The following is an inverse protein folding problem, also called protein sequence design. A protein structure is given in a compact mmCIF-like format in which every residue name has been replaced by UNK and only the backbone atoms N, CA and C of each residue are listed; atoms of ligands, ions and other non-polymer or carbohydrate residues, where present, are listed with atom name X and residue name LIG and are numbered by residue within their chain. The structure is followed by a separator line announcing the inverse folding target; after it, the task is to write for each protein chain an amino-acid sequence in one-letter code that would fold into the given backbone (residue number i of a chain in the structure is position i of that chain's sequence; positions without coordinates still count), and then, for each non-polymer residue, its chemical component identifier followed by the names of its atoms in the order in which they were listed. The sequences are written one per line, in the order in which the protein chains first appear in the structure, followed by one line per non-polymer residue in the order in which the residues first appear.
data_IF_180164889036
#
_entry.id   IF_180164889036
#
_cell.length_a   1.000
_cell.length_b   1.000
_cell.length_c   1.000
_cell.angle_alpha   90.00
_cell.angle_beta   90.00
_cell.angle_gamma   90.00
#
_symmetry.space_group_name_H-M   'P 1'
#
loop_
_entity.id
_entity.type
_entity.pdbx_description
1 polymer ?
#
# COMPACT_ATOMS: atom_id res chain seq x y z
N UNK A 1 2.33 -14.05 -16.98
CA UNK A 1 3.44 -14.09 -16.03
C UNK A 1 2.51 -14.04 -14.79
N UNK A 2 2.08 -15.53 -14.08
CA UNK A 2 1.34 -15.90 -12.84
C UNK A 2 2.33 -15.38 -11.60
N UNK A 3 1.36 -14.32 -10.60
CA UNK A 3 2.26 -14.11 -9.69
C UNK A 3 2.14 -14.73 -8.22
N UNK A 4 1.76 -16.22 -8.64
CA UNK A 4 1.83 -17.07 -7.79
C UNK A 4 3.18 -17.96 -7.95
N UNK A 5 3.80 -18.16 -9.35
CA UNK A 5 4.68 -18.47 -10.04
C UNK A 5 5.90 -17.78 -9.69
N UNK A 6 5.65 -16.17 -9.13
CA UNK A 6 7.05 -15.31 -8.81
C UNK A 6 7.82 -15.25 -7.81
N UNK A 7 8.60 -15.00 -7.45
CA UNK A 7 9.33 -15.03 -6.13
C UNK A 7 9.14 -14.00 -5.44
N UNK A 8 8.90 -13.73 -4.04
CA UNK A 8 8.76 -12.74 -2.94
C UNK A 8 8.74 -11.37 -3.42
N UNK A 9 9.65 -11.33 -4.33
CA UNK A 9 10.50 -10.08 -5.01
C UNK A 9 10.74 -10.40 -6.41
N UNK A 10 10.72 -9.02 -7.27
CA UNK A 10 11.20 -9.33 -8.67
C UNK A 10 11.10 -8.01 -9.13
N UNK A 11 12.23 -8.10 -10.23
CA UNK A 11 12.18 -6.64 -11.19
C UNK A 11 12.01 -7.25 -12.20
N UNK A 12 10.42 -6.39 -13.00
CA UNK A 12 10.15 -7.10 -14.08
C UNK A 12 10.28 -5.68 -15.08
N UNK A 13 10.94 -5.49 -16.22
CA UNK A 13 10.66 -4.74 -17.42
C UNK A 13 9.66 -4.94 -18.06
N UNK A 14 9.33 -3.72 -18.71
CA UNK A 14 7.91 -3.43 -19.25
C UNK A 14 8.30 -2.77 -20.59
N UNK A 15 7.49 -3.07 -21.65
CA UNK A 15 7.67 -2.10 -22.42
C UNK A 15 7.52 -0.57 -22.60
N UNK A 16 8.43 0.12 -23.12
CA UNK A 16 8.33 1.41 -23.13
C UNK A 16 8.01 1.94 -25.07
N UNK A 17 7.00 3.03 -24.26
CA UNK A 17 7.18 3.17 -26.35
C UNK A 17 7.92 4.11 -26.71
N UNK A 18 9.16 4.15 -26.80
CA UNK A 18 10.14 4.64 -26.60
C UNK A 18 10.37 4.12 -27.97
N UNK A 19 10.60 4.79 -29.18
CA UNK A 19 10.60 3.99 -30.45
C UNK A 19 11.96 3.06 -30.94
N UNK A 20 11.67 2.16 -31.52
CA UNK A 20 12.45 1.58 -32.22
C UNK A 20 13.75 2.50 -33.20
N UNK A 21 13.45 3.53 -33.49
CA UNK A 21 14.22 4.09 -34.26
C UNK A 21 15.53 4.76 -33.44
N UNK A 22 16.38 3.87 -33.76
CA UNK A 22 17.94 4.39 -33.81
C UNK A 22 18.17 5.98 -34.68
N UNK A 23 19.02 6.57 -34.02
CA UNK A 23 19.20 7.77 -34.48
C UNK A 23 18.22 8.94 -34.72
N UNK A 24 17.90 9.52 -33.72
CA UNK A 24 17.29 11.36 -33.37
C UNK A 24 18.24 12.05 -32.70
N UNK A 25 18.60 12.73 -32.54
CA UNK A 25 19.49 13.60 -31.44
C UNK A 25 18.02 14.71 -30.91
N UNK A 26 17.71 14.33 -30.00
CA UNK A 26 16.25 15.01 -29.71
C UNK A 26 16.87 16.01 -28.90
N UNK A 27 16.33 17.36 -29.18
CA UNK A 27 16.59 18.83 -28.19
C UNK A 27 16.70 18.40 -26.87
N UNK A 28 17.07 19.18 -25.81
CA UNK A 28 17.13 18.61 -25.10
C UNK A 28 15.92 19.33 -23.76
N UNK A 29 15.41 20.43 -24.42
CA UNK A 29 14.03 20.92 -24.32
C UNK A 29 12.97 20.87 -24.54
N UNK A 30 12.42 19.45 -25.42
CA UNK A 30 10.91 19.13 -25.29
C UNK A 30 10.35 18.03 -25.03
N UNK A 31 11.54 17.53 -23.90
CA UNK A 31 11.14 15.79 -23.52
C UNK A 31 11.17 15.44 -22.12
N UNK A 32 11.32 17.07 -20.99
CA UNK A 32 11.14 17.18 -19.68
C UNK A 32 9.63 17.61 -19.26
N UNK A 33 9.49 16.24 -18.36
CA UNK A 33 8.51 16.03 -17.91
C UNK A 33 8.60 17.21 -16.03
N UNK A 34 8.08 17.83 -15.62
CA UNK A 34 8.38 18.13 -14.14
C UNK A 34 7.11 18.61 -13.58
N UNK A 35 7.15 18.98 -11.92
CA UNK A 35 5.91 18.97 -11.35
C UNK A 35 5.66 20.53 -10.84
N UNK A 36 4.54 20.64 -10.67
CA UNK A 36 3.97 22.23 -10.39
C UNK A 36 3.83 22.09 -8.98
N UNK A 37 3.46 20.85 -8.02
CA UNK A 37 2.80 20.76 -7.22
C UNK A 37 3.18 19.45 -6.61
N UNK A 38 3.83 19.29 -5.10
CA UNK A 38 3.18 17.36 -4.65
C UNK A 38 1.91 17.30 -4.65
N UNK A 39 0.99 16.28 -5.23
CA UNK A 39 0.43 16.14 -5.23
C UNK A 39 0.06 14.42 -5.56
N UNK A 40 -1.10 14.36 -5.41
CA UNK A 40 -1.48 12.17 -5.80
C UNK A 40 -2.53 12.16 -6.25
N UNK A 41 -3.23 11.28 -7.31
CA UNK A 41 -4.25 10.63 -7.96
C UNK A 41 -4.26 9.46 -7.30
N UNK A 42 -5.40 9.09 -6.93
CA UNK A 42 -5.41 7.54 -6.77
C UNK A 42 -7.30 7.20 -7.31
N UNK A 43 -7.13 6.27 -7.87
CA UNK A 43 -8.42 4.99 -8.23
C UNK A 43 -7.99 3.75 -7.84
N UNK A 44 -9.68 3.29 -7.24
CA UNK A 44 -9.74 2.12 -6.98
C UNK A 44 -10.80 1.47 -7.36
N UNK A 45 -11.08 0.67 -8.37
CA UNK A 45 -12.03 0.07 -9.36
C UNK A 45 -11.39 -0.90 -10.17
N UNK A 46 -12.38 -1.18 -11.47
CA UNK A 46 -12.11 -2.14 -12.48
C UNK A 46 -10.51 -1.22 -13.41
N UNK A 47 -10.15 -2.48 -13.82
CA UNK A 47 -9.32 -1.58 -15.06
C UNK A 47 -9.42 -0.93 -15.84
N UNK A 48 -8.73 0.74 -15.60
CA UNK A 48 -9.16 2.11 -16.28
C UNK A 48 -9.06 1.51 -18.15
N UNK A 49 -9.33 1.62 -18.81
CA UNK A 49 -9.32 2.42 -19.96
C UNK A 49 -8.07 2.61 -20.81
N UNK A 50 -7.16 2.69 -21.51
CA UNK A 50 -6.32 2.82 -21.79
C UNK A 50 -5.85 3.93 -23.00
N UNK A 51 -7.24 4.55 -23.13
CA UNK A 51 -7.56 5.82 -23.79
C UNK A 51 -7.47 7.12 -23.21
N UNK A 52 -6.84 8.00 -23.07
CA UNK A 52 -7.07 9.28 -22.61
C UNK A 52 -7.89 9.66 -22.33
N UNK A 53 -9.03 9.87 -23.67
CA UNK A 53 -9.94 10.63 -23.02
C UNK A 53 -10.97 10.09 -22.31
N UNK A 54 -10.88 9.01 -21.89
CA UNK A 54 -11.63 7.94 -21.28
C UNK A 54 -11.24 7.88 -19.65
N UNK A 55 -10.07 8.01 -19.30
CA UNK A 55 -9.90 8.66 -18.04
C UNK A 55 -11.04 9.23 -16.88
N UNK A 56 -10.72 8.64 -15.47
CA UNK A 56 -11.73 10.07 -14.93
C UNK A 56 -11.44 11.24 -14.66
N UNK A 57 -12.36 12.24 -14.71
CA UNK A 57 -11.96 14.05 -14.43
C UNK A 57 -11.20 14.12 -14.14
N UNK A 58 -11.19 13.65 -12.78
CA UNK A 58 -10.47 13.51 -11.26
C UNK A 58 -9.01 13.41 -11.61
N UNK A 59 -8.67 12.93 -12.98
CA UNK A 59 -7.36 11.98 -13.32
C UNK A 59 -6.94 13.35 -14.03
N UNK A 60 -7.67 14.20 -14.86
CA UNK A 60 -7.35 15.46 -15.87
C UNK A 60 -7.04 16.20 -14.74
N UNK A 61 -7.97 16.87 -14.49
CA UNK A 61 -7.79 18.15 -13.40
C UNK A 61 -6.48 17.93 -12.37
N UNK A 62 -6.35 17.08 -11.67
CA UNK A 62 -5.09 16.62 -11.33
C UNK A 62 -3.63 16.70 -12.20
N UNK A 63 -3.85 15.50 -13.34
CA UNK A 63 -2.44 15.68 -14.18
C UNK A 63 -2.06 17.22 -14.90
N UNK A 64 -3.30 18.07 -15.03
CA UNK A 64 -3.58 19.26 -15.80
C UNK A 64 -2.50 20.39 -14.36
N UNK A 65 -3.57 20.21 -13.21
CA UNK A 65 -2.82 21.06 -11.90
C UNK A 65 -1.32 20.71 -12.12
N UNK A 66 -0.80 19.07 -12.24
CA UNK A 66 0.21 18.97 -11.08
C UNK A 66 1.35 18.67 -12.52
N UNK A 67 1.08 18.12 -13.12
CA UNK A 67 2.56 17.81 -14.15
C UNK A 67 2.82 18.64 -15.38
N UNK A 68 3.67 19.26 -15.83
CA UNK A 68 3.90 19.51 -16.96
C UNK A 68 4.49 18.37 -17.84
N UNK A 69 4.67 18.51 -19.41
CA UNK A 69 5.14 17.52 -20.26
C UNK A 69 4.65 16.34 -20.18
N UNK A 70 5.56 15.87 -21.01
CA UNK A 70 5.05 14.23 -21.93
C UNK A 70 4.64 13.31 -20.84
N UNK A 71 4.08 13.30 -19.77
CA UNK A 71 3.96 11.81 -19.13
C UNK A 71 3.06 10.89 -19.08
N UNK A 72 1.89 10.88 -19.86
CA UNK A 72 1.18 10.09 -20.45
C UNK A 72 1.96 8.81 -21.28
N UNK A 73 2.47 8.97 -22.01
CA UNK A 73 3.09 7.25 -22.58
C UNK A 73 3.48 6.74 -21.98
N UNK A 74 4.82 6.78 -20.83
CA UNK A 74 5.33 6.52 -19.83
C UNK A 74 4.30 5.93 -19.11
N UNK A 75 2.91 6.29 -18.22
CA UNK A 75 2.13 5.58 -17.86
C UNK A 75 0.86 4.91 -18.31
N UNK A 76 0.49 5.07 -19.53
CA UNK A 76 0.00 3.84 -19.84
C UNK A 76 0.57 2.71 -20.82
N UNK A 77 2.46 3.04 -20.79
CA UNK A 77 2.81 2.10 -21.12
C UNK A 77 2.86 1.01 -19.79
N UNK A 78 3.24 1.62 -18.69
CA UNK A 78 3.10 0.89 -17.68
C UNK A 78 1.43 0.28 -17.14
N UNK A 79 0.39 1.12 -17.38
CA UNK A 79 -0.86 0.55 -17.73
C UNK A 79 -0.91 -0.75 -18.33
N UNK A 80 -0.65 -0.63 -19.63
CA UNK A 80 -0.85 -1.54 -20.52
C UNK A 80 0.09 -3.04 -20.11
N UNK A 81 1.53 -3.23 -19.40
CA UNK A 81 2.04 -4.15 -18.45
C UNK A 81 1.24 -4.92 -17.70
N UNK A 82 0.24 -3.80 -16.41
CA UNK A 82 -0.09 -3.79 -15.45
C UNK A 82 -1.33 -4.36 -16.04
N UNK A 83 -2.02 -3.64 -16.71
CA UNK A 83 -3.55 -5.03 -17.41
C UNK A 83 -3.14 -6.29 -18.19
N UNK A 84 -2.36 -6.57 -18.31
CA UNK A 84 -1.72 -7.83 -19.53
C UNK A 84 -1.53 -8.70 -17.48
N UNK A 85 -0.75 -8.30 -16.56
CA UNK A 85 0.06 -9.25 -15.67
C UNK A 85 -1.55 -9.10 -14.88
N UNK A 86 -2.30 -8.46 -14.49
CA UNK A 86 -3.54 -8.58 -13.80
C UNK A 86 -4.14 -9.71 -14.31
N UNK A 87 -4.90 -9.71 -15.77
CA UNK A 87 -5.51 -10.78 -16.49
C UNK A 87 -5.24 -11.88 -16.83
N UNK A 88 -4.13 -12.17 -16.41
CA UNK A 88 -2.95 -13.57 -16.51
C UNK A 88 -3.24 -13.85 -15.28
N UNK A 89 -3.50 -13.64 -14.00
CA UNK A 89 -3.75 -13.71 -12.78
C UNK A 89 -5.10 -13.63 -11.81
N UNK A 90 -6.08 -13.86 -13.32
CA UNK A 90 -7.98 -13.62 -13.09
C UNK A 90 -8.50 -11.99 -12.03
N UNK A 91 -7.55 -10.59 -12.56
CA UNK A 91 -8.05 -10.01 -11.43
C UNK A 91 -8.12 -8.59 -12.70
N UNK A 92 -9.02 -8.22 -11.94
CA UNK A 92 -9.89 -7.44 -13.30
C UNK A 92 -10.16 -5.98 -12.24
N UNK A 93 -9.10 -5.96 -11.11
CA UNK A 93 -9.91 -4.63 -10.57
C UNK A 93 -8.08 -4.45 -9.88
N UNK A 94 -7.99 -2.84 -9.37
CA UNK A 94 -6.94 -2.63 -8.30
C UNK A 94 -7.35 -1.10 -7.64
N UNK A 95 -6.54 -0.98 -6.98
CA UNK A 95 -6.01 -0.21 -6.52
C UNK A 95 -4.67 0.92 -7.02
N UNK A 96 -5.07 1.88 -7.79
CA UNK A 96 -3.78 2.63 -8.54
C UNK A 96 -3.99 3.75 -7.80
N UNK A 97 -2.50 4.35 -7.07
CA UNK A 97 -2.39 5.47 -6.54
C UNK A 97 -1.23 5.94 -7.77
N UNK A 98 -1.11 7.26 -8.14
CA UNK A 98 0.10 8.00 -8.65
C UNK A 98 0.33 8.97 -7.60
N UNK A 99 1.83 9.08 -7.16
CA UNK A 99 1.93 10.29 -6.51
C UNK A 99 3.33 11.15 -7.21
N UNK A 100 2.91 12.33 -7.42
CA UNK A 100 3.95 13.79 -7.48
C UNK A 100 4.65 14.05 -6.52
N UNK A 101 5.65 13.93 -6.43
CA UNK A 101 6.45 15.21 -5.54
C UNK A 101 7.23 15.96 -5.88
N UNK A 102 7.49 17.03 -5.49
CA UNK A 102 8.76 17.89 -5.81
C UNK A 102 9.71 17.88 -5.35
N UNK A 103 10.95 18.54 -5.04
CA UNK A 103 12.29 17.85 -4.34
C UNK A 103 11.69 18.28 -2.86
N UNK A 104 12.39 17.65 -2.17
CA UNK A 104 12.70 18.02 -0.39
C UNK A 104 13.32 16.81 0.65
N UNK A 105 13.97 17.64 1.58
CA UNK A 105 14.84 16.78 2.39
C UNK A 105 14.25 15.87 3.20
N UNK A 106 13.25 15.61 3.11
CA UNK A 106 12.28 14.49 4.39
C UNK A 106 12.52 13.16 3.94
N UNK A 107 12.87 12.93 2.89
CA UNK A 107 13.61 11.40 2.75
C UNK A 107 15.10 11.23 2.42
N UNK A 108 16.18 12.28 3.36
CA UNK A 108 17.21 12.24 3.38
C UNK A 108 17.54 11.34 4.10
N UNK A 109 17.10 10.93 5.05
CA UNK A 109 17.46 9.64 5.96
C UNK A 109 15.98 8.31 6.08
N UNK A 110 16.44 7.14 5.10
CA UNK A 110 15.50 6.73 4.88
C UNK A 110 14.52 5.97 6.01
N UNK A 111 13.32 5.97 5.34
CA UNK A 111 12.51 5.54 6.03
C UNK A 111 12.03 3.79 5.79
N UNK A 112 12.88 2.98 5.76
CA UNK A 112 12.53 1.21 6.01
C UNK A 112 11.59 0.94 6.64
N UNK A 113 10.42 0.39 5.74
CA UNK A 113 9.14 0.14 6.28
C UNK A 113 8.90 -1.39 5.90
N UNK A 114 7.99 -2.06 6.14
CA UNK A 114 7.14 -3.28 5.14
C UNK A 114 5.67 -2.62 5.35
N UNK A 115 5.29 -2.91 4.12
CA UNK A 115 3.35 -2.95 4.49
C UNK A 115 3.36 -3.74 5.07
N UNK A 116 1.40 -3.47 6.03
CA UNK A 116 1.01 -4.91 6.13
C UNK A 116 0.04 -5.17 4.82
N UNK A 117 -0.63 -6.25 5.84
CA UNK A 117 -1.92 -6.64 4.76
C UNK A 117 -2.84 -6.37 4.25
N UNK A 118 -2.81 -6.54 3.21
CA UNK A 118 -4.35 -5.41 2.51
C UNK A 118 -5.16 -6.07 3.16
N UNK A 119 -5.43 -7.18 2.83
CA UNK A 119 -6.63 -8.44 3.29
C UNK A 119 -5.74 -9.43 3.86
N UNK A 120 -6.18 -9.84 5.39
CA UNK A 120 -6.58 -10.86 5.95
C UNK A 120 -7.23 -12.05 5.11
N UNK A 121 -6.51 -13.33 5.18
CA UNK A 121 -7.54 -14.59 4.54
C UNK A 121 -8.81 -14.53 5.73
N UNK A 122 -9.61 -15.19 4.95
CA UNK A 122 -10.87 -15.84 5.67
C UNK A 122 -10.30 -16.31 6.86
N UNK A 123 -10.97 -16.37 7.75
CA UNK A 123 -10.72 -17.77 8.79
C UNK A 123 -11.28 -18.92 8.08
N UNK A 124 -10.44 -19.99 7.89
CA UNK A 124 -10.66 -21.29 7.54
C UNK A 124 -11.58 -21.78 8.61
N UNK A 125 -12.98 -22.07 7.66
CA UNK A 125 -13.72 -23.15 8.37
C UNK A 125 -13.41 -23.97 8.73
N UNK A 126 -13.01 -24.23 10.35
CA UNK A 126 -12.99 -25.49 10.74
C UNK A 126 -14.46 -26.25 11.23
N UNK A 127 -15.07 -26.82 9.94
CA UNK A 127 -15.73 -28.01 10.16
C UNK A 127 -15.70 -28.42 10.92
N UNK A 128 -16.83 -27.95 12.30
CA UNK A 128 -16.94 -28.48 13.60
C UNK A 128 -17.70 -29.75 13.25
N UNK A 129 -16.89 -31.28 13.14
CA UNK A 129 -17.22 -32.39 13.01
C UNK A 129 -17.83 -32.74 14.91
N UNK A 130 -18.66 -31.90 14.64
CA UNK A 130 -19.66 -32.70 16.42
C UNK A 130 -19.39 -34.00 16.18
N UNK A 131 -18.13 -34.77 16.70
CA UNK A 131 -18.73 -36.16 16.81
C UNK A 131 -18.89 -36.15 18.07
N UNK A 132 -20.53 -36.29 17.88
CA UNK A 132 -22.12 -36.65 18.83
C UNK A 132 -21.26 -38.20 19.75
N UNK A 133 -20.89 -37.86 20.85
CA UNK A 133 -20.66 -38.94 21.89
C UNK A 133 -21.71 -38.47 22.50
N UNK A 134 -22.83 -38.79 22.39
CA UNK A 134 -23.65 -39.52 23.23
C UNK A 134 -22.98 -41.07 23.99
N UNK A 135 -22.43 -41.44 25.20
CA UNK A 135 -23.58 -41.69 25.87
C UNK A 135 -23.09 -42.01 27.09
N UNK A 136 -24.00 -42.35 28.31
CA UNK A 136 -24.72 -41.49 29.69
C UNK A 136 -23.66 -42.06 31.01
N UNK A 137 -24.06 -41.44 31.82
CA UNK A 137 -24.84 -42.30 33.53
C UNK A 137 -24.60 -41.54 34.49
N UNK A 138 -25.63 -41.09 35.58
CA UNK A 138 -25.80 -41.05 36.71
C UNK A 138 -25.46 -40.10 37.70
N UNK A 139 -26.75 -39.35 38.14
CA UNK A 139 -26.57 -39.12 39.89
C UNK A 139 -25.45 -38.44 40.70
N UNK A 140 -25.59 -37.49 41.32
CA UNK A 140 -26.65 -37.28 42.39
C UNK A 140 -26.44 -36.12 43.21
N UNK A 141 -27.91 -35.40 43.87
CA UNK A 141 -27.65 -34.51 44.69
C UNK A 141 -26.79 -33.58 45.32
N UNK A 142 -27.36 -32.35 45.32
CA UNK A 142 -27.86 -31.76 46.13
C UNK A 142 -27.87 -29.91 46.54
N UNK A 143 -29.16 -29.73 46.63
CA UNK A 143 -29.66 -28.34 47.70
C UNK A 143 -28.73 -26.90 47.55
N UNK A 144 -29.24 -25.66 47.07
CA UNK A 144 -29.19 -24.57 47.92
C UNK A 144 -28.05 -23.92 48.54
N UNK A 145 -27.55 -22.67 48.28
CA UNK A 145 -28.11 -21.48 48.62
C UNK A 145 -27.06 -20.15 47.75
N UNK A 146 -28.46 -18.85 47.96
CA UNK A 146 -28.01 -17.58 46.85
C UNK A 146 -27.18 -16.93 47.94
N UNK A 147 -26.90 -16.04 47.76
CA UNK A 147 -26.19 -15.15 46.49
C UNK A 147 -24.67 -14.45 47.55
N UNK A 148 -23.54 -14.28 46.57
CA UNK A 148 -22.64 -12.67 47.29
C UNK A 148 -22.08 -12.67 45.84
N UNK A 149 -22.07 -10.96 46.08
CA UNK A 149 -21.48 -10.03 45.26
C UNK A 149 -20.06 -9.96 45.04
N UNK A 150 -19.52 -10.71 43.71
CA UNK A 150 -18.45 -9.82 43.97
C UNK A 150 -18.26 -9.67 42.18
N UNK A 151 -18.29 -8.35 42.17
CA UNK A 151 -17.91 -7.14 41.56
C UNK A 151 -16.24 -7.47 40.47
N UNK A 152 -16.15 -8.74 39.73
CA UNK A 152 -15.39 -9.00 38.80
C UNK A 152 -15.35 -8.14 38.07
N UNK A 153 -14.77 -7.11 37.95
CA UNK A 153 -14.01 -6.38 36.83
C UNK A 153 -13.68 -7.15 35.41
N UNK A 154 -14.42 -7.39 34.59
CA UNK A 154 -14.16 -8.07 33.03
C UNK A 154 -12.81 -6.53 32.29
N UNK A 155 -11.26 -6.95 32.99
CA UNK A 155 -10.25 -7.13 32.51
C UNK A 155 -10.33 -7.33 30.99
N UNK A 156 -11.26 -6.33 29.79
CA UNK A 156 -10.59 -6.88 28.39
C UNK A 156 -10.45 -5.75 28.08
N UNK A 157 -9.25 -4.89 28.32
CA UNK A 157 -8.92 -3.92 27.27
C UNK A 157 -8.30 -4.70 25.77
N UNK A 158 -9.16 -5.09 25.19
CA UNK A 158 -8.57 -5.07 23.67
C UNK A 158 -7.20 -4.47 23.19
N UNK A 159 -6.26 -4.42 22.96
CA UNK A 159 -5.40 -4.14 22.42
C UNK A 159 -5.98 -3.65 21.05
N UNK A 160 -5.99 -2.45 20.66
CA UNK A 160 -5.96 -1.43 19.29
C UNK A 160 -5.54 -2.85 18.38
N UNK A 161 -6.35 -4.05 17.78
CA UNK A 161 -6.29 -4.95 17.15
C UNK A 161 -6.08 -3.57 15.65
N UNK A 162 -4.79 -4.15 14.83
CA UNK A 162 -4.96 -3.64 13.58
C UNK A 162 -6.04 -4.43 12.79
N UNK A 163 -6.90 -3.41 12.06
CA UNK A 163 -8.24 -4.76 11.68
C UNK A 163 -8.03 -4.53 10.76
N UNK A 164 -7.90 -5.52 9.81
CA UNK A 164 -7.28 -5.73 8.64
C UNK A 164 -8.64 -5.87 8.20
N UNK A 165 -8.90 -6.14 6.52
CA UNK A 165 -9.56 -6.57 5.67
C UNK A 165 -10.17 -8.14 5.51
N UNK A 166 -11.28 -8.62 6.05
CA UNK A 166 -11.04 -10.00 5.81
C UNK A 166 -11.64 -10.11 4.85
N UNK A 167 -10.65 -10.74 3.70
CA UNK A 167 -10.71 -10.98 2.21
C UNK A 167 -12.53 -12.13 1.90
N UNK A 168 -12.52 -11.83 1.00
CA UNK A 168 -13.35 -13.11 0.47
C UNK A 168 -12.98 -14.04 -0.40
N UNK A 169 -12.01 -14.18 -0.23
CA UNK A 169 -11.15 -15.16 -1.05
C UNK A 169 -9.85 -15.81 0.07
N UNK A 170 -9.70 -17.34 -0.18
CA UNK A 170 -9.02 -18.16 0.78
C UNK A 170 -7.03 -17.39 0.70
N UNK A 171 -6.97 -16.80 -0.89
CA UNK A 171 -6.00 -16.22 -1.37
C UNK A 171 -5.84 -15.24 -1.69
N UNK A 172 -5.57 -14.31 -0.45
CA UNK A 172 -5.69 -12.82 -0.64
C UNK A 172 -4.52 -12.29 -1.97
N UNK A 173 -4.56 -11.68 -2.97
CA UNK A 173 -3.58 -11.17 -3.63
C UNK A 173 -1.95 -10.66 -2.55
N UNK A 174 -2.37 -9.75 -1.67
CA UNK A 174 -0.95 -9.74 -0.77
C UNK A 174 0.27 -9.01 -1.68
N UNK A 175 0.12 -8.63 -2.71
CA UNK A 175 1.55 -8.18 -3.00
C UNK A 175 0.78 -6.66 -3.91
N UNK A 176 2.05 -5.93 -4.62
CA UNK A 176 2.34 -5.08 -5.24
C UNK A 176 2.96 -5.00 -6.43
N UNK A 177 1.99 -3.95 -7.60
CA UNK A 177 3.55 -3.20 -8.24
C UNK A 177 4.34 -1.90 -8.56
N UNK A 178 5.00 -1.62 -8.57
CA UNK A 178 5.56 -0.32 -8.39
C UNK A 178 6.51 0.18 -9.57
N UNK A 179 6.46 1.11 -9.82
CA UNK A 179 7.33 1.66 -10.89
C UNK A 179 7.49 3.28 -10.65
N UNK A 180 8.72 4.22 -11.25
CA UNK A 180 8.91 5.54 -11.20
C UNK A 180 9.05 5.83 -12.57
N UNK A 181 8.21 6.87 -12.96
CA UNK A 181 8.39 7.14 -14.02
C UNK A 181 9.22 8.69 -14.35
N UNK A 182 9.46 9.28 -13.37
CA UNK A 182 10.25 10.41 -12.94
C UNK A 182 10.97 10.51 -12.09
N UNK A 183 12.24 10.74 -11.67
CA UNK A 183 12.99 10.62 -10.65
C UNK A 183 13.47 9.18 -10.30
N UNK A 184 13.86 9.19 -8.81
CA UNK A 184 14.88 8.16 -8.30
C UNK A 184 14.03 6.88 -8.09
N UNK A 185 13.89 5.46 -8.52
CA UNK A 185 13.25 4.58 -7.82
C UNK A 185 13.14 4.54 -6.33
N UNK A 186 12.06 3.36 -5.96
CA UNK A 186 12.26 2.90 -4.61
C UNK A 186 13.16 2.26 -4.19
N UNK A 187 14.11 2.51 -3.30
CA UNK A 187 14.99 1.57 -2.29
C UNK A 187 14.34 0.35 -2.47
N UNK A 188 14.58 -0.79 -2.09
CA UNK A 188 14.31 -2.28 -1.57
C UNK A 188 15.69 -2.79 -1.01
N UNK A 189 15.50 -3.62 -0.10
CA UNK A 189 16.22 -4.34 0.20
C UNK A 189 16.69 -5.53 -0.12
N UNK A 190 17.85 -5.80 -0.72
CA UNK A 190 18.35 -7.40 -1.30
C UNK A 190 17.29 -8.08 -1.10
N UNK A 191 16.85 -9.30 -2.02
CA UNK A 191 15.71 -10.44 -1.37
C UNK A 191 16.40 -11.24 -0.47
N UNK A 192 18.09 -11.47 -0.64
CA UNK A 192 18.83 -11.91 0.35
C UNK A 192 19.01 -11.90 1.44
N UNK A 193 18.59 -10.69 1.90
CA UNK A 193 18.51 -9.55 3.03
C UNK A 193 17.42 -9.63 3.65
N UNK A 194 16.40 -9.77 3.11
CA UNK A 194 15.10 -9.39 3.52
C UNK A 194 14.39 -10.42 4.98
N UNK A 195 14.81 -11.36 5.02
CA UNK A 195 14.69 -11.64 6.40
C UNK A 195 15.62 -11.48 7.68
N UNK A 196 16.35 -10.78 7.47
CA UNK A 196 17.33 -10.40 7.98
C UNK A 196 16.65 -8.86 8.60
N UNK A 197 16.72 -8.10 7.37
CA UNK A 197 16.03 -7.24 7.48
C UNK A 197 14.56 -6.74 7.90
N UNK A 198 13.60 -7.61 8.06
CA UNK A 198 12.52 -7.63 8.88
C UNK A 198 12.65 -8.17 10.42
N UNK A 199 13.51 -9.02 10.36
CA UNK A 199 13.91 -9.16 12.29
C UNK A 199 14.35 -7.85 12.69
N UNK A 200 15.58 -7.14 12.11
CA UNK A 200 15.79 -5.88 12.72
C UNK A 200 15.03 -4.51 12.73
N UNK A 201 13.86 -5.08 11.35
CA UNK A 201 13.07 -4.13 11.84
C UNK A 201 11.96 -4.35 12.89
N UNK A 202 11.55 -5.70 13.30
CA UNK A 202 10.42 -6.06 14.65
C UNK A 202 11.34 -5.71 15.96
N UNK A 203 12.58 -6.29 16.13
CA UNK A 203 13.68 -5.76 16.83
C UNK A 203 13.55 -4.61 17.80
N UNK A 204 14.00 -3.58 16.65
CA UNK A 204 13.50 -2.28 16.77
C UNK A 204 12.32 -1.32 17.22
N UNK A 205 11.42 -2.19 16.54
CA UNK A 205 10.04 -2.02 17.64
C UNK A 205 9.58 -2.30 18.41
N UNK A 206 9.82 -3.58 18.64
CA UNK A 206 9.60 -3.79 20.09
C UNK A 206 10.49 -3.45 21.20
N UNK A 207 12.11 -2.90 21.48
CA UNK A 207 12.68 -2.66 21.59
C UNK A 207 12.05 -1.16 21.96
N UNK A 208 11.53 0.15 21.10
CA UNK A 208 11.26 0.98 21.53
C UNK A 208 10.00 0.89 22.13
N UNK A 209 9.20 -0.05 21.73
CA UNK A 209 8.42 -0.78 22.93
C UNK A 209 7.96 -0.96 23.90
N UNK A 210 9.54 -1.42 24.45
CA UNK A 210 9.87 -2.03 25.64
C UNK A 210 10.41 -0.79 26.37
N UNK A 211 11.24 0.39 26.23
CA UNK A 211 11.44 1.46 26.57
C UNK A 211 10.75 2.06 27.05
N UNK A 212 9.10 2.14 26.71
CA UNK A 212 8.11 2.71 26.81
C UNK A 212 7.27 2.24 27.44
N UNK A 213 6.79 1.31 28.52
CA UNK A 213 5.74 -0.29 28.34
C UNK A 213 4.77 1.15 28.87
N UNK A 214 4.40 2.51 29.50
CA UNK A 214 3.21 2.77 30.10
C UNK A 214 3.03 3.90 29.28
N UNK A 215 3.50 3.71 27.68
CA UNK A 215 3.17 4.86 26.67
C UNK A 215 1.30 4.43 26.04
N UNK A 216 0.29 4.92 26.76
CA UNK A 216 -0.88 4.34 25.84
C UNK A 216 -1.28 5.75 24.67
N UNK A 217 -0.83 4.86 23.41
CA UNK A 217 -1.12 6.21 22.72
C UNK A 217 -2.73 6.20 22.17
N UNK A 218 -3.33 7.10 22.75
CA UNK A 218 -5.14 7.39 22.16
C UNK A 218 -5.05 8.06 20.49
N UNK A 219 -4.06 9.08 20.44
CA UNK A 219 -4.01 10.15 19.49
C UNK A 219 -2.90 9.81 18.40
N UNK A 220 -3.23 9.20 16.94
CA UNK A 220 -2.32 9.12 15.98
C UNK A 220 -1.20 10.45 16.02
N UNK A 221 -1.68 11.78 16.65
CA UNK A 221 -0.70 13.36 16.82
C UNK A 221 0.51 12.91 18.21
N UNK A 222 0.29 12.25 18.83
CA UNK A 222 1.18 12.07 19.72
C UNK A 222 2.40 11.82 19.70
N UNK A 223 3.05 13.06 20.50
CA UNK A 223 4.20 13.22 20.70
C UNK A 223 5.22 11.95 20.85
N UNK A 224 4.91 11.09 21.44
CA UNK A 224 5.72 10.25 22.28
C UNK A 224 5.50 9.01 20.76
N UNK A 225 4.74 8.86 20.54
CA UNK A 225 4.20 8.31 19.56
C UNK A 225 5.10 8.42 17.80
N UNK A 226 5.26 9.97 18.17
CA UNK A 226 6.22 10.82 16.74
C UNK A 226 7.82 10.66 17.65
N UNK A 227 8.13 10.61 18.55
CA UNK A 227 9.49 10.49 18.86
C UNK A 227 9.96 9.23 18.88
N UNK A 228 9.26 7.98 19.32
CA UNK A 228 9.28 6.60 19.23
C UNK A 228 9.57 6.44 17.90
N UNK A 229 8.79 6.98 16.98
CA UNK A 229 8.70 6.18 15.19
C UNK A 229 10.36 7.14 14.60
N UNK A 230 10.81 8.09 14.70
CA UNK A 230 11.45 8.94 14.45
C UNK A 230 12.89 8.04 15.38
N UNK A 231 12.90 7.60 16.54
CA UNK A 231 13.75 6.85 17.10
C UNK A 231 13.99 5.38 16.65
N UNK A 232 12.65 4.83 15.58
CA UNK A 232 13.11 3.23 15.31
C UNK A 232 13.40 4.14 13.67
N UNK A 233 13.45 5.14 13.07
CA UNK A 233 13.73 5.81 11.52
C UNK A 233 15.14 5.69 11.58
N UNK A 234 15.50 6.41 12.55
CA UNK A 234 17.37 6.41 12.72
C UNK A 234 17.64 5.37 13.09
N UNK A 235 17.20 4.27 13.87
CA UNK A 235 17.67 3.39 13.98
C UNK A 235 17.89 1.88 13.07
N UNK A 236 17.05 1.86 12.63
CA UNK A 236 16.36 1.52 11.01
C UNK A 236 17.35 1.98 10.00
N UNK A 237 17.80 3.75 9.98
CA UNK A 237 18.78 3.94 8.80
C UNK A 237 19.89 3.41 8.71
N UNK A 238 20.37 3.50 10.08
CA UNK A 238 22.11 2.48 10.46
C UNK A 238 22.00 1.56 10.01
N UNK A 239 20.65 0.44 10.54
CA UNK A 239 21.24 -0.65 10.76
C UNK A 239 20.93 -1.20 9.08
N UNK A 240 20.30 -0.48 8.24
CA UNK A 240 20.04 -1.18 6.97
C UNK A 240 20.88 -0.75 6.13
N UNK A 241 21.21 0.37 6.14
CA UNK A 241 22.34 1.10 5.44
C UNK A 241 23.02 -0.12 4.81
N UNK A 242 23.46 -0.87 5.01
CA UNK A 242 24.35 -2.04 4.94
C UNK A 242 23.87 -2.93 3.85
N UNK A 243 22.53 -3.34 3.97
CA UNK A 243 21.89 -4.54 3.59
C UNK A 243 22.25 -4.47 2.20
N UNK A 244 22.30 -3.72 1.27
CA UNK A 244 22.33 -3.14 -0.13
C UNK A 244 21.36 -3.54 -0.53
N UNK A 245 21.13 -2.36 -2.03
CA UNK A 245 19.66 -1.97 -2.54
C UNK A 245 19.56 -2.65 -3.96
N UNK A 246 18.59 -2.35 -4.14
CA UNK A 246 17.85 -3.18 -5.56
C UNK A 246 16.41 -1.63 -6.03
N UNK A 247 16.56 -1.15 -7.02
CA UNK A 247 16.05 -0.35 -7.61
C UNK A 247 15.30 -0.70 -8.72
N UNK A 248 13.94 0.12 -9.22
CA UNK A 248 13.86 -0.58 -10.47
C UNK A 248 14.73 0.49 -11.56
N UNK A 249 14.83 0.34 -12.57
CA UNK A 249 15.26 1.64 -13.13
C UNK A 249 13.54 1.80 -14.38
N UNK A 250 14.42 2.69 -15.31
CA UNK A 250 13.54 3.53 -16.18
C UNK A 250 12.69 2.19 -16.89
N UNK A 251 11.70 2.39 -17.21
CA UNK A 251 10.97 0.80 -17.59
C UNK A 251 10.84 -0.26 -17.36
N UNK A 252 11.18 -0.32 -15.92
CA UNK A 252 11.29 -1.26 -14.66
C UNK A 252 10.30 -1.06 -14.01
N UNK A 253 10.06 -2.29 -13.37
CA UNK A 253 8.82 -1.68 -12.43
C UNK A 253 8.99 -3.00 -11.06
N UNK A 254 8.43 -2.94 -9.68
CA UNK A 254 8.80 -4.33 -9.20
C UNK A 254 7.86 -4.83 -8.47
N UNK A 255 7.78 -6.12 -8.73
CA UNK A 255 7.05 -6.67 -8.28
C UNK A 255 7.38 -7.89 -6.57
N UNK A 256 6.36 -7.24 -5.89
CA UNK A 256 6.63 -7.81 -4.20
C UNK A 256 5.40 -8.11 -3.32
N UNK A 257 5.84 -8.93 -2.54
CA UNK A 257 4.59 -9.48 -1.32
C UNK A 257 4.81 -8.27 -0.11
N UNK A 258 3.88 -8.46 0.58
CA UNK A 258 3.38 -7.48 1.81
C UNK A 258 3.15 -8.22 3.07
N UNK A 259 3.02 -7.60 3.99
CA UNK A 259 2.65 -8.14 5.27
C UNK A 259 4.37 -8.58 5.94
N UNK A 260 4.19 -9.03 7.48
CA UNK A 260 5.31 -8.92 8.10
C UNK A 260 6.63 -9.60 7.86
N UNK A 261 5.94 -11.54 7.50
CA UNK A 261 6.34 -12.23 6.77
C UNK A 261 7.54 -12.64 5.74
N UNK A 262 6.34 -12.06 4.84
CA UNK A 262 7.38 -12.03 3.34
C UNK A 262 7.61 -10.84 2.67
N UNK A 263 7.35 -9.73 3.43
CA UNK A 263 6.80 -8.47 2.69
C UNK A 263 8.41 -7.64 2.46
N UNK A 264 8.56 -6.98 1.31
CA UNK A 264 10.20 -6.20 0.83
C UNK A 264 9.77 -5.13 1.65
N UNK A 265 10.92 -5.43 2.35
CA UNK A 265 11.87 -3.95 3.04
C UNK A 265 11.84 -3.06 2.27
N UNK A 266 11.43 -1.57 2.55
CA UNK A 266 12.01 -0.85 1.18
C UNK A 266 11.58 0.42 1.93
N UNK A 267 12.08 1.90 1.37
CA UNK A 267 12.25 2.99 1.44
C UNK A 267 11.67 3.99 0.05
N UNK A 268 11.11 5.17 0.55
CA UNK A 268 11.63 6.23 -0.54
C UNK A 268 13.22 6.49 -0.58
N UNK A 269 13.45 6.97 -1.90
CA UNK A 269 14.24 7.61 -2.24
C UNK A 269 14.97 8.81 -1.60
N UNK A 270 16.11 9.31 -1.63
CA UNK A 270 16.33 10.56 -1.48
C UNK A 270 16.23 11.26 -2.68
N UNK A 271 15.05 12.51 -2.75
CA UNK A 271 14.76 12.99 -3.86
C UNK A 271 14.61 14.99 -3.73
N UNK A 272 15.82 15.24 -3.69
CA UNK A 272 15.76 16.75 -4.08
C UNK A 272 14.97 16.94 -5.50
N UNK A 273 15.19 16.15 -6.32
CA UNK A 273 14.21 16.76 -7.65
C UNK A 273 12.70 15.91 -7.69
N UNK A 274 11.99 16.45 -8.76
CA UNK A 274 10.97 15.91 -8.88
C UNK A 274 10.90 14.17 -9.33
N UNK A 275 9.28 13.77 -8.69
CA UNK A 275 9.50 12.30 -8.65
C UNK A 275 7.90 12.16 -8.92
N UNK A 276 7.64 10.77 -9.91
CA UNK A 276 6.09 9.99 -10.19
C UNK A 276 6.73 8.45 -9.95
N UNK A 277 6.06 8.47 -8.72
CA UNK A 277 5.77 7.06 -8.23
C UNK A 277 4.39 6.61 -8.40
N UNK A 278 4.39 5.30 -9.19
CA UNK A 278 3.28 4.93 -9.41
C UNK A 278 2.93 3.31 -8.46
N UNK A 279 2.44 2.85 -8.09
CA UNK A 279 1.68 1.80 -6.85
C UNK A 279 0.38 1.25 -7.85
N UNK A 280 0.31 0.17 -7.59
CA UNK A 280 -0.90 -0.79 -7.91
C UNK A 280 -1.04 -1.55 -6.88
N UNK A 281 -2.36 -1.99 -5.80
CA UNK A 281 -2.70 -3.04 -5.25
C UNK A 281 -3.99 -3.85 -5.88
N UNK A 282 -3.86 -4.99 -6.33
CA UNK A 282 -4.64 -5.79 -6.65
C UNK A 282 -5.38 -6.19 -5.93
N UNK A 283 -6.18 -6.72 -6.10
CA UNK A 283 -7.62 -7.20 -5.38
C UNK A 283 -8.46 -7.81 -6.20
N UNK A 284 -9.47 -8.57 -5.57
CA UNK A 284 -10.88 -8.83 -5.72
C UNK A 284 -11.67 -7.77 -5.71
N UNK A 285 -12.97 -7.68 -6.48
CA UNK A 285 -13.76 -6.49 -6.34
C UNK A 285 -14.56 -6.57 -5.09
N UNK A 286 -14.79 -7.59 -4.75
CA UNK A 286 -15.47 -7.71 -3.26
C UNK A 286 -14.59 -7.22 -1.70
N UNK A 287 -12.95 -7.45 -1.58
CA UNK A 287 -12.08 -7.01 -1.06
C UNK A 287 -11.91 -5.85 -1.26
N UNK A 288 -11.50 -5.03 -2.80
CA UNK A 288 -11.58 -3.94 -2.66
C UNK A 288 -12.87 -3.28 -2.52
N UNK A 289 -14.32 -3.66 -2.42
CA UNK A 289 -15.42 -2.41 -1.65
C UNK A 289 -15.07 -2.63 -0.51
N UNK A 290 -14.61 -3.65 0.47
CA UNK A 290 -15.32 -3.66 1.95
C UNK A 290 -13.78 -3.02 2.26
N UNK A 291 -12.41 -2.82 1.42
CA UNK A 291 -11.39 -2.10 1.71
C UNK A 291 -12.06 -0.23 1.55
N UNK A 292 -12.94 0.03 0.15
CA UNK A 292 -13.35 1.57 0.22
C UNK A 292 -14.35 1.81 1.71
N UNK A 293 -14.91 0.62 1.90
CA UNK A 293 -16.33 0.81 2.96
C UNK A 293 -15.40 1.20 4.22
N UNK A 294 -14.17 0.71 4.81
CA UNK A 294 -14.03 0.85 5.86
C UNK A 294 -12.93 2.42 6.17
N UNK A 295 -12.74 2.94 4.74
CA UNK A 295 -12.69 4.59 4.59
C UNK A 295 -14.19 4.98 4.69
N UNK A 296 -15.33 5.27 4.85
CA UNK A 296 -16.24 5.42 4.12
C UNK A 296 -16.42 5.78 3.09
N UNK A 297 -15.85 5.35 1.67
CA UNK A 297 -15.78 5.33 0.74
C UNK A 297 -16.67 4.98 -0.24
N UNK A 298 -17.30 4.86 -1.54
CA UNK A 298 -18.12 3.86 -2.68
C UNK A 298 -16.97 3.94 -3.33
N UNK A 299 -17.07 2.04 -4.16
CA UNK A 299 -16.72 1.68 -5.06
C UNK A 299 -17.41 1.81 -6.52
N UNK A 300 -17.07 1.90 -7.39
CA UNK A 300 -15.56 2.76 -7.76
C UNK A 300 -15.43 3.92 -7.33
N UNK A 301 -14.10 4.39 -7.32
CA UNK A 301 -13.73 6.03 -7.53
C UNK A 301 -12.29 6.51 -7.90
N UNK A 302 -12.51 7.55 -8.20
CA UNK A 302 -11.04 8.32 -8.21
C UNK A 302 -11.08 9.74 -7.56
N UNK A 303 -10.47 9.92 -6.81
CA UNK A 303 -9.63 11.50 -6.18
C UNK A 303 -8.31 11.47 -5.90
N UNK A 304 -7.85 12.84 -5.77
CA UNK A 304 -7.14 13.65 -6.07
C UNK A 304 -7.20 14.19 -4.27
N UNK A 305 -5.43 14.51 -3.98
CA UNK A 305 -4.68 14.81 -2.71
C UNK A 305 -3.93 16.23 -3.05
N UNK A 306 -4.10 17.19 -2.34
CA UNK A 306 -2.91 17.92 -2.49
C UNK A 306 -2.99 19.15 -3.50
N UNK A 307 -4.21 19.10 -4.52
CA UNK A 307 -4.25 20.63 -5.47
C UNK A 307 -4.61 21.88 -4.23
N UNK A 308 -3.93 22.43 -4.76
CA UNK A 308 -4.26 24.52 -4.73
C UNK A 308 -6.12 24.47 -4.18
N UNK A 309 -6.56 24.45 -3.34
CA UNK A 309 -7.94 25.31 -3.20
C UNK A 309 -8.33 26.48 -3.93
N UNK A 310 -8.67 25.76 -5.69
CA UNK A 310 -9.17 27.38 -6.20
C UNK A 310 -10.40 27.24 -5.77
N UNK A 311 -11.02 28.98 -5.31
CA UNK A 311 -12.06 28.92 -4.56
C UNK A 311 -13.15 29.11 -5.91
N UNK A 312 -13.39 27.87 -5.99
CA UNK A 312 -15.24 27.56 -6.68
C UNK A 312 -15.93 27.44 -5.66
N UNK A 313 -17.02 28.57 -5.33
CA UNK A 313 -18.26 28.66 -4.56
C UNK A 313 -18.47 27.41 -4.62
N UNK A 314 -19.36 27.75 -3.01
CA UNK A 314 -19.96 26.49 -2.02
C UNK A 314 -20.43 25.29 -2.42
N UNK A 315 -21.38 25.04 -3.72
CA UNK A 315 -21.96 24.10 -4.24
C UNK A 315 -21.93 23.14 -5.07
N UNK A 316 -20.62 22.76 -5.14
CA UNK A 316 -20.08 21.68 -6.39
C UNK A 316 -19.41 20.44 -5.52
N UNK A 317 -19.58 20.53 -4.00
CA UNK A 317 -19.26 19.00 -3.76
C UNK A 317 -20.16 17.72 -3.78
N UNK A 318 -21.11 17.86 -4.58
CA UNK A 318 -21.96 16.61 -4.55
C UNK A 318 -22.09 15.78 -5.73
N UNK A 319 -21.95 16.20 -6.99
CA UNK A 319 -21.89 15.49 -8.07
C UNK A 319 -20.24 15.07 -8.54
N UNK A 320 -19.58 14.69 -7.66
CA UNK A 320 -18.42 13.49 -8.27
C UNK A 320 -18.94 12.17 -7.78
N UNK A 321 -20.27 11.99 -8.56
CA UNK A 321 -20.65 10.66 -8.35
C UNK A 321 -21.62 9.88 -9.67
N UNK A 322 -21.41 10.94 -10.82
CA UNK A 322 -22.28 10.31 -11.82
C UNK A 322 -21.23 9.48 -12.94
N UNK A 323 -21.37 7.91 -13.08
CA UNK A 323 -20.67 7.50 -13.51
C UNK A 323 -21.57 7.30 -15.31
#
# INVERSE_FOLDING_TARGET
MDASALPDFGVLSYPTQRGESGDFETSPLENSISLNTSSSWTYCGPLLTLDTNRLPSSFHTWAEATVNGPFMGPLLSFLAFVHKFLKANNLSNYWLTIRASTGSGEFDVPRWHTDDLFFSPAPETRSRQRRSLLSPLYSRDRTSQRPDSTFRQKKHLKSTEKVQVISATPNPTNWKLTTTLLGPGTLFITPKKSPSARAIQRNAKRSVRAANPHHICLSVRCVGCAMAAESVRTHLAAELGQHGIVQARSGECVFFRVGEDEGAVHSEPMSHGDRIFVNIVPGHEADLKCLMAKWGMEYPRAWCVGLPFQGFEERSWRDIGDL
#
